data_IF_023746946947
#
_entry.id   IF_023746946947
#
_cell.length_a   1.000
_cell.length_b   1.000
_cell.length_c   1.000
_cell.angle_alpha   90.00
_cell.angle_beta   90.00
_cell.angle_gamma   90.00
#
_symmetry.space_group_name_H-M   'P 1'
#
loop_
_entity.id
_entity.type
_entity.pdbx_description
1 polymer ?
#
# COMPACT_ATOMS: atom_id res chain seq x y z
N UNK A 1 -7.14 -7.57 14.30
CA UNK A 1 -7.81 -8.77 13.22
C UNK A 1 -9.00 -8.87 13.73
N UNK A 2 -9.87 -9.15 14.56
CA UNK A 2 -11.40 -9.14 14.74
C UNK A 2 -12.08 -8.27 14.04
N UNK A 3 -11.39 -7.00 14.23
CA UNK A 3 -11.44 -5.67 13.25
C UNK A 3 -11.80 -5.45 12.11
N UNK A 4 -11.29 -6.10 11.60
CA UNK A 4 -11.33 -6.50 9.84
C UNK A 4 -12.57 -7.54 9.61
N UNK A 5 -12.59 -8.56 9.97
CA UNK A 5 -14.11 -9.03 9.75
C UNK A 5 -15.23 -8.22 10.21
N UNK A 6 -15.48 -7.48 11.01
CA UNK A 6 -16.17 -6.42 11.47
C UNK A 6 -16.27 -5.25 10.10
N UNK A 7 -15.41 -4.57 9.92
CA UNK A 7 -15.29 -4.02 8.75
C UNK A 7 -15.85 -4.31 7.67
N UNK A 8 -15.57 -5.87 6.88
CA UNK A 8 -16.17 -6.44 5.91
C UNK A 8 -18.07 -6.71 5.79
N UNK A 9 -18.07 -6.50 6.99
CA UNK A 9 -19.84 -6.88 7.34
C UNK A 9 -20.10 -5.94 7.26
N UNK A 10 -19.86 -4.65 8.13
CA UNK A 10 -20.54 -3.51 7.56
C UNK A 10 -20.27 -2.79 6.24
N UNK A 11 -19.14 -3.12 5.80
CA UNK A 11 -19.15 -2.79 4.43
C UNK A 11 -20.40 -3.47 3.45
N UNK A 12 -20.50 -5.01 3.82
CA UNK A 12 -21.68 -5.75 3.33
C UNK A 12 -23.15 -4.92 3.63
N UNK A 13 -23.58 -4.55 4.36
CA UNK A 13 -24.48 -4.01 5.10
C UNK A 13 -24.56 -2.96 4.01
N UNK A 14 -23.37 -1.91 4.22
CA UNK A 14 -23.43 -0.65 3.33
C UNK A 14 -23.92 -0.36 1.95
N UNK A 15 -23.41 -1.88 1.22
CA UNK A 15 -23.91 -2.22 -0.31
C UNK A 15 -24.99 -2.53 -0.63
N UNK A 16 -25.80 -3.49 0.25
CA UNK A 16 -27.26 -4.03 0.10
C UNK A 16 -28.39 -2.52 0.58
N UNK A 17 -27.95 -1.64 1.72
CA UNK A 17 -28.58 -0.49 1.71
C UNK A 17 -28.78 0.30 0.28
N UNK A 18 -27.18 0.55 -0.09
CA UNK A 18 -27.25 1.40 -1.01
C UNK A 18 -27.40 0.85 -2.95
N UNK A 19 -27.86 -0.61 -3.06
CA UNK A 19 -28.49 -1.52 -3.58
C UNK A 19 -30.00 -1.15 -3.81
N UNK A 20 -30.71 -1.21 -2.80
CA UNK A 20 -32.21 -0.50 -1.75
C UNK A 20 -32.24 0.71 -2.76
N UNK A 21 -31.71 1.48 -2.21
CA UNK A 21 -31.67 2.96 -2.42
C UNK A 21 -31.47 3.15 -4.02
N UNK A 22 -30.69 2.86 -5.00
CA UNK A 22 -30.09 3.37 -5.75
C UNK A 22 -30.77 2.62 -7.04
N UNK A 23 -31.62 1.24 -6.57
CA UNK A 23 -31.54 -0.02 -7.57
C UNK A 23 -30.31 -1.00 -7.87
N UNK A 24 -30.71 -2.06 -8.11
CA UNK A 24 -29.47 -2.80 -8.64
C UNK A 24 -29.16 -2.72 -10.04
N UNK A 25 -27.73 -1.99 -9.86
CA UNK A 25 -27.06 -1.72 -10.74
C UNK A 25 -25.93 -2.82 -11.07
N UNK A 26 -25.17 -2.74 -11.97
CA UNK A 26 -24.21 -4.15 -12.27
C UNK A 26 -23.31 -4.22 -11.60
N UNK A 27 -22.82 -3.00 -11.70
CA UNK A 27 -21.74 -2.00 -10.78
C UNK A 27 -22.22 -2.69 -9.37
N UNK A 28 -22.97 -2.65 -8.51
CA UNK A 28 -23.48 -2.69 -6.99
C UNK A 28 -23.49 -4.32 -7.19
N UNK A 29 -24.27 -5.30 -8.23
CA UNK A 29 -23.98 -6.48 -7.79
C UNK A 29 -22.66 -7.09 -7.71
N UNK A 30 -21.76 -6.37 -8.44
CA UNK A 30 -20.49 -7.05 -8.81
C UNK A 30 -19.63 -6.69 -7.83
N UNK A 31 -19.86 -5.24 -6.96
CA UNK A 31 -19.15 -5.06 -6.13
C UNK A 31 -19.26 -6.14 -4.93
N UNK A 32 -21.00 -6.07 -4.82
CA UNK A 32 -21.07 -7.08 -3.52
C UNK A 32 -20.45 -8.36 -3.79
N UNK A 33 -20.67 -9.01 -5.12
CA UNK A 33 -20.09 -10.38 -5.10
C UNK A 33 -18.65 -10.63 -4.68
N UNK A 34 -17.70 -9.82 -5.30
CA UNK A 34 -16.46 -9.32 -4.88
C UNK A 34 -16.11 -9.00 -3.44
N UNK A 35 -16.74 -8.60 -2.58
CA UNK A 35 -16.97 -8.63 -1.46
C UNK A 35 -16.92 -9.80 -0.32
N UNK A 36 -18.33 -10.84 -1.45
CA UNK A 36 -18.43 -11.94 -0.72
C UNK A 36 -17.23 -12.71 -0.97
N UNK A 37 -16.35 -12.88 -1.79
CA UNK A 37 -15.19 -13.37 -2.58
C UNK A 37 -13.69 -13.43 -1.09
N UNK A 38 -13.47 -11.92 -1.36
CA UNK A 38 -12.43 -10.95 -0.29
C UNK A 38 -12.45 -11.84 0.50
N UNK A 39 -13.84 -11.83 1.65
CA UNK A 39 -14.43 -12.59 2.98
C UNK A 39 -13.82 -13.68 2.89
N UNK A 40 -14.02 -14.93 1.66
CA UNK A 40 -13.86 -16.17 1.92
C UNK A 40 -11.89 -16.17 1.99
N UNK A 41 -11.46 -15.04 0.94
CA UNK A 41 -10.22 -14.85 1.03
C UNK A 41 -9.62 -14.96 2.40
N UNK A 42 -10.05 -13.69 3.26
CA UNK A 42 -9.49 -13.42 4.54
C UNK A 42 -10.02 -14.59 5.34
N UNK A 43 -10.77 -14.84 5.71
CA UNK A 43 -11.46 -16.32 5.95
C UNK A 43 -10.32 -17.48 5.57
N UNK A 44 -9.65 -17.92 4.58
CA UNK A 44 -8.64 -18.70 4.22
C UNK A 44 -7.22 -18.42 4.40
N UNK A 45 -7.11 -17.16 4.63
CA UNK A 45 -5.34 -16.75 5.27
C UNK A 45 -5.57 -16.39 6.91
N UNK A 46 -6.75 -16.51 7.11
CA UNK A 46 -6.91 -17.18 8.88
C UNK A 46 -6.65 -18.01 9.53
N UNK A 47 -6.93 -18.82 8.18
CA UNK A 47 -7.22 -20.18 8.34
C UNK A 47 -5.96 -21.31 7.84
N UNK A 48 -5.02 -21.10 6.92
CA UNK A 48 -3.35 -20.78 6.69
C UNK A 48 -2.80 -20.94 7.73
N UNK A 49 -2.79 -21.75 8.93
CA UNK A 49 -1.62 -21.52 10.08
C UNK A 49 -0.20 -21.27 9.55
N UNK A 50 -0.11 -20.08 9.97
CA UNK A 50 0.79 -19.61 9.72
C UNK A 50 2.52 -20.34 10.14
N UNK A 51 1.94 -21.20 11.04
CA UNK A 51 2.86 -22.45 11.82
C UNK A 51 3.63 -23.61 10.15
N UNK A 52 2.72 -23.02 8.72
CA UNK A 52 3.59 -23.68 7.88
C UNK A 52 4.04 -22.75 7.44
N UNK A 53 4.53 -21.53 7.38
CA UNK A 53 5.37 -20.58 6.17
C UNK A 53 6.50 -20.79 7.69
N UNK A 54 6.43 -20.82 8.73
CA UNK A 54 7.54 -21.12 10.08
C UNK A 54 7.70 -22.99 9.72
N UNK A 55 8.13 -23.17 8.27
CA UNK A 55 8.21 -24.58 8.35
C UNK A 55 8.94 -25.61 9.39
N UNK A 56 8.49 -26.80 9.97
CA UNK A 56 8.71 -27.47 10.79
C UNK A 56 10.10 -27.43 11.47
N UNK A 57 10.66 -26.76 12.00
CA UNK A 57 12.44 -26.62 11.98
C UNK A 57 12.71 -28.08 13.20
N UNK A 58 12.16 -29.11 12.46
CA UNK A 58 12.68 -30.50 12.64
C UNK A 58 14.35 -29.97 12.93
N UNK A 59 14.27 -29.46 14.60
CA UNK A 59 15.40 -29.41 15.24
C UNK A 59 16.14 -31.05 14.73
N UNK A 60 16.86 -31.13 14.04
CA UNK A 60 17.37 -32.40 13.64
C UNK A 60 18.34 -32.59 14.78
N UNK A 61 17.75 -33.36 15.82
CA UNK A 61 19.45 -33.72 17.00
C UNK A 61 20.25 -34.27 16.32
N UNK A 62 20.91 -33.41 15.71
CA UNK A 62 22.32 -34.06 15.35
C UNK A 62 23.18 -33.96 16.88
N UNK A 63 23.38 -35.86 17.15
CA UNK A 63 23.94 -36.06 18.30
C UNK A 63 25.05 -35.15 18.15
N UNK A 64 25.92 -34.51 19.33
CA UNK A 64 26.92 -33.81 19.10
C UNK A 64 28.18 -34.45 18.95
N UNK A 65 28.79 -34.38 18.15
CA UNK A 65 30.09 -35.42 17.72
C UNK A 65 30.80 -33.89 18.38
N UNK A 66 31.62 -33.95 19.19
CA UNK A 66 32.65 -33.16 19.42
C UNK A 66 32.94 -31.63 18.95
N UNK A 67 32.20 -30.37 19.53
CA UNK A 67 32.60 -29.14 19.12
C UNK A 67 34.11 -28.79 19.89
N UNK A 68 35.26 -28.86 18.68
CA UNK A 68 36.41 -28.59 19.26
C UNK A 68 36.58 -27.57 20.18
N UNK A 69 36.56 -27.33 21.56
CA UNK A 69 37.41 -26.49 22.36
C UNK A 69 38.47 -25.11 21.50
N UNK A 70 37.44 -24.40 20.88
CA UNK A 70 38.75 -23.28 19.90
C UNK A 70 38.12 -21.95 20.73
N UNK A 71 39.16 -21.32 21.43
CA UNK A 71 39.87 -20.06 21.01
C UNK A 71 39.28 -19.45 22.91
N UNK A 72 40.33 -20.10 23.90
CA UNK A 72 40.75 -18.96 24.84
C UNK A 72 41.08 -17.87 24.33
N UNK A 73 39.85 -16.83 24.32
CA UNK A 73 39.98 -15.65 24.32
C UNK A 73 39.87 -14.46 25.83
N UNK A 74 40.45 -13.80 26.07
CA UNK A 74 40.39 -13.52 27.26
C UNK A 74 39.25 -12.04 27.32
N UNK A 75 37.88 -11.96 28.00
CA UNK A 75 36.94 -11.62 27.97
C UNK A 75 37.66 -10.22 29.22
N UNK A 76 37.97 -9.22 28.56
CA UNK A 76 38.69 -8.24 29.12
C UNK A 76 37.01 -7.48 30.24
N UNK A 77 37.54 -8.07 31.04
CA UNK A 77 36.88 -7.32 32.24
C UNK A 77 37.00 -5.23 32.27
N UNK A 78 36.31 -4.72 31.90
CA UNK A 78 35.91 -3.40 32.40
C UNK A 78 35.17 -3.58 33.26
N UNK A 79 35.29 -3.70 34.96
CA UNK A 79 34.83 -3.71 36.42
C UNK A 79 34.85 -1.86 35.94
N UNK A 80 33.39 -1.50 35.90
CA UNK A 80 32.67 -0.31 36.75
C UNK A 80 31.94 -0.63 37.74
N UNK A 81 32.51 -0.51 38.88
CA UNK A 81 32.27 -0.31 40.15
C UNK A 81 31.35 1.07 40.79
N UNK A 82 29.98 0.97 40.47
CA UNK A 82 29.04 1.89 41.15
C UNK A 82 28.33 1.34 41.86
N UNK A 83 28.26 1.20 43.52
CA UNK A 83 27.39 0.52 44.38
C UNK A 83 26.65 1.54 44.42
N UNK A 84 25.35 1.28 44.37
CA UNK A 84 24.42 1.90 45.02
C UNK A 84 23.09 0.93 45.21
N UNK A 85 23.15 0.69 46.54
CA UNK A 85 22.52 0.05 47.27
C UNK A 85 20.74 0.73 47.58
N UNK A 86 19.94 -0.04 46.78
CA UNK A 86 18.59 1.04 47.22
C UNK A 86 17.53 -0.12 46.68
N UNK A 87 16.57 0.11 47.65
CA UNK A 87 15.27 -1.22 47.81
C UNK A 87 14.38 -1.29 46.62
N UNK A 88 14.39 -2.34 46.36
CA UNK A 88 12.89 -2.98 45.83
C UNK A 88 11.83 -1.37 46.27
N UNK A 89 11.94 -0.55 45.46
CA UNK A 89 10.62 -0.02 45.47
C UNK A 89 9.48 -0.96 44.18
N UNK A 90 8.27 -1.52 44.16
CA UNK A 90 7.44 -2.11 43.78
C UNK A 90 7.02 -0.95 42.56
N UNK A 91 7.23 -0.39 41.62
CA UNK A 91 6.87 0.47 40.50
C UNK A 91 5.32 0.04 39.79
N UNK A 92 4.56 -0.15 40.62
CA UNK A 92 3.11 -0.12 40.39
C UNK A 92 3.24 0.89 39.39
N UNK A 93 3.48 0.98 37.90
CA UNK A 93 3.40 2.22 37.02
C UNK A 93 2.28 1.87 36.05
N UNK A 94 1.09 2.11 36.80
CA UNK A 94 -0.57 2.23 35.74
C UNK A 94 -0.32 3.56 35.13
N UNK A 95 0.37 2.77 34.08
CA UNK A 95 0.10 3.80 32.43
C UNK A 95 -0.98 4.30 32.40
N UNK A 96 -1.31 5.11 32.60
CA UNK A 96 -2.17 6.21 31.95
C UNK A 96 -2.46 6.26 30.11
N UNK A 97 -3.27 5.39 29.91
CA UNK A 97 -3.68 5.17 28.42
C UNK A 97 -4.85 6.17 27.80
N UNK A 98 -5.11 7.25 27.99
CA UNK A 98 -5.86 8.34 27.40
C UNK A 98 -5.42 9.40 27.16
N UNK A 99 -4.67 9.38 26.35
CA UNK A 99 -3.58 11.03 26.00
C UNK A 99 -3.33 10.82 24.34
N UNK A 100 -3.38 9.59 23.67
CA UNK A 100 -3.03 9.30 22.23
C UNK A 100 -4.17 9.72 20.85
N UNK A 101 -5.72 10.13 21.39
CA UNK A 101 -6.63 10.30 21.06
C UNK A 101 -6.80 11.59 20.05
N UNK A 102 -5.81 12.53 20.35
CA UNK A 102 -6.69 14.17 20.12
C UNK A 102 -5.21 14.71 18.44
N UNK A 103 -4.47 13.83 18.22
CA UNK A 103 -3.15 14.34 17.38
C UNK A 103 -3.22 13.75 15.76
N UNK A 104 -3.93 12.85 15.61
CA UNK A 104 -3.82 12.07 14.19
C UNK A 104 -4.97 12.50 13.41
N UNK A 105 -5.60 13.02 13.38
CA UNK A 105 -6.54 13.20 12.57
C UNK A 105 -6.28 15.09 11.46
N UNK A 106 -4.89 15.45 12.20
CA UNK A 106 -4.65 17.00 11.21
C UNK A 106 -3.73 16.32 10.30
N UNK A 107 -2.68 15.15 10.70
CA UNK A 107 -1.36 14.43 10.23
C UNK A 107 -2.27 13.91 8.44
N UNK A 108 -3.23 13.42 8.46
CA UNK A 108 -3.69 13.07 7.21
C UNK A 108 -4.29 13.90 6.09
N UNK A 109 -4.55 15.44 6.01
CA UNK A 109 -4.70 15.91 5.54
C UNK A 109 -3.61 16.81 4.72
N UNK A 110 -2.26 16.72 5.83
CA UNK A 110 -0.84 17.40 5.02
C UNK A 110 -0.36 16.54 4.29
N UNK A 111 -0.84 15.01 4.09
CA UNK A 111 -0.08 14.07 3.74
C UNK A 111 -0.27 13.75 2.22
N UNK A 112 -2.03 14.49 1.72
CA UNK A 112 -2.54 14.28 0.66
C UNK A 112 -1.93 15.54 -0.39
N UNK A 113 -1.78 16.26 0.07
CA UNK A 113 -1.28 17.68 -0.58
C UNK A 113 0.48 17.32 -1.00
N UNK A 114 0.96 16.36 0.28
CA UNK A 114 2.46 16.33 -0.57
C UNK A 114 2.99 14.98 -1.41
N UNK A 115 2.14 14.43 -1.62
CA UNK A 115 1.83 12.99 -2.78
C UNK A 115 1.70 13.53 -4.22
N UNK A 116 0.82 14.89 -4.01
CA UNK A 116 0.44 15.57 -5.01
C UNK A 116 1.37 16.29 -5.69
N UNK A 117 2.27 16.83 -5.06
CA UNK A 117 3.70 17.59 -4.71
C UNK A 117 4.54 17.03 -5.63
N UNK A 118 4.53 15.87 -4.96
CA UNK A 118 5.88 14.59 -5.52
C UNK A 118 5.75 14.37 -7.04
N UNK A 119 4.40 13.81 -7.34
CA UNK A 119 3.82 13.94 -8.55
C UNK A 119 4.56 14.51 -9.59
N UNK A 120 3.46 15.93 -9.62
CA UNK A 120 3.60 17.40 -10.17
C UNK A 120 5.73 17.31 -10.60
N UNK A 121 6.18 17.30 -9.23
CA UNK A 121 7.64 17.28 -9.79
C UNK A 121 8.37 16.61 -10.65
N UNK A 122 7.79 15.31 -10.39
CA UNK A 122 8.66 14.30 -11.25
C UNK A 122 8.31 14.11 -12.43
N UNK A 123 7.03 14.47 -12.48
CA UNK A 123 6.15 14.99 -14.20
C UNK A 123 7.47 15.94 -14.67
N UNK A 124 7.39 17.04 -14.13
CA UNK A 124 8.51 18.75 -14.84
C UNK A 124 9.64 18.24 -14.48
N UNK A 125 10.48 17.27 -13.93
CA UNK A 125 11.60 16.89 -13.99
C UNK A 125 12.28 15.67 -15.31
N UNK A 126 10.68 15.09 -15.64
CA UNK A 126 10.81 13.99 -16.81
C UNK A 126 10.60 15.47 -18.19
N UNK A 127 10.24 15.77 -18.47
CA UNK A 127 9.63 16.95 -19.45
C UNK A 127 10.94 17.99 -19.67
N UNK A 128 11.84 18.01 -18.55
CA UNK A 128 12.76 19.14 -19.00
C UNK A 128 14.12 17.59 -19.45
N UNK A 129 14.57 16.58 -18.65
CA UNK A 129 15.34 15.43 -19.30
C UNK A 129 14.90 15.09 -21.29
N UNK A 130 13.77 15.75 -21.92
CA UNK A 130 13.57 15.60 -22.93
C UNK A 130 13.75 16.99 -24.03
N UNK A 131 14.44 17.70 -23.55
CA UNK A 131 14.44 19.07 -24.25
C UNK A 131 15.96 18.94 -24.57
N UNK A 132 16.65 17.97 -24.41
CA UNK A 132 18.35 18.24 -25.12
C UNK A 132 18.20 17.26 -26.43
N UNK A 133 17.37 16.84 -27.41
CA UNK A 133 17.68 16.52 -28.31
C UNK A 133 18.03 17.86 -29.83
N UNK A 134 19.00 17.65 -30.05
CA UNK A 134 20.55 19.14 -30.67
C UNK A 134 18.91 18.81 -31.99
N UNK A 135 18.34 20.32 -32.45
CA UNK A 135 18.14 20.91 -33.68
C UNK A 135 19.51 20.71 -34.44
N UNK A 136 19.54 19.65 -35.11
CA UNK A 136 20.69 19.61 -35.98
C UNK A 136 19.98 20.21 -37.75
N UNK A 137 20.32 21.07 -37.50
CA UNK A 137 19.99 21.77 -39.28
C UNK A 137 19.82 20.97 -40.31
N UNK A 138 18.83 20.21 -41.06
CA UNK A 138 18.48 20.05 -42.08
C UNK A 138 18.04 21.30 -43.16
N UNK A 139 19.03 21.46 -43.94
CA UNK A 139 18.60 22.54 -45.21
C UNK A 139 17.00 22.49 -45.60
N UNK A 140 16.18 23.36 -45.78
CA UNK A 140 15.12 23.22 -46.54
C UNK A 140 15.42 24.04 -47.72
N UNK A 141 15.35 22.37 -48.36
CA UNK A 141 14.92 22.27 -50.18
C UNK A 141 13.10 22.10 -50.11
N UNK A 142 12.36 23.18 -50.91
CA UNK A 142 11.41 23.58 -50.79
C UNK A 142 11.09 22.45 -52.03
N UNK A 143 9.89 21.77 -51.63
CA UNK A 143 9.29 21.22 -52.90
C UNK A 143 7.56 21.71 -52.25
N UNK A 144 7.02 23.08 -53.47
CA UNK A 144 6.03 22.93 -53.58
C UNK A 144 5.02 21.89 -53.78
N UNK A 145 4.36 21.16 -52.58
CA UNK A 145 3.49 19.93 -53.05
C UNK A 145 1.60 20.12 -52.72
N UNK A 146 1.07 20.93 -54.01
CA UNK A 146 -0.08 20.35 -54.26
C UNK A 146 -1.08 19.60 -53.77
N UNK A 147 -2.02 19.83 -52.54
CA UNK A 147 -3.05 19.02 -52.62
C UNK A 147 -4.09 19.70 -51.55
N UNK A 148 -5.09 20.30 -52.28
CA UNK A 148 -6.46 19.86 -52.43
C UNK A 148 -7.75 19.97 -51.23
N UNK A 149 -8.20 21.00 -51.12
CA UNK A 149 -9.80 20.71 -50.40
C UNK A 149 -10.76 19.33 -50.51
N UNK A 150 -10.90 18.53 -49.37
CA UNK A 150 -11.85 17.59 -49.32
C UNK A 150 -13.12 18.52 -48.87
N UNK A 151 -13.76 18.75 -49.91
CA UNK A 151 -14.90 19.29 -50.32
C UNK A 151 -16.19 17.75 -49.94
N UNK A 152 -16.50 17.71 -48.59
CA UNK A 152 -17.47 16.28 -48.57
C UNK A 152 -18.28 16.29 -47.81
N UNK A 153 -19.05 17.51 -47.59
CA UNK A 153 -20.57 17.47 -46.51
C UNK A 153 -21.65 15.72 -47.07
N UNK A 154 -21.61 15.44 -45.51
CA UNK A 154 -22.93 14.64 -46.09
C UNK A 154 -23.76 14.39 -44.54
N UNK A 155 -24.82 15.76 -44.17
CA UNK A 155 -25.67 15.24 -43.24
C UNK A 155 -26.13 14.03 -43.35
N UNK A 156 -26.18 13.34 -42.30
CA UNK A 156 -27.63 12.29 -42.20
C UNK A 156 -28.32 12.49 -40.59
N UNK A 157 -28.95 13.19 -41.17
CA UNK A 157 -30.25 13.25 -40.12
C UNK A 157 -30.99 12.69 -40.53
N UNK A 158 -31.45 11.59 -39.45
CA UNK A 158 -32.47 10.59 -39.68
C UNK A 158 -32.98 10.14 -38.47
N UNK A 159 -34.22 11.11 -37.96
CA UNK A 159 -35.20 10.42 -36.95
C UNK A 159 -35.53 9.34 -36.17
N UNK A 160 -35.68 9.65 -34.72
CA UNK A 160 -35.97 8.17 -33.97
C UNK A 160 -37.27 8.07 -34.42
N UNK A 161 -37.61 6.56 -34.17
CA UNK A 161 -39.28 6.19 -33.93
C UNK A 161 -39.86 6.14 -32.97
N UNK A 162 -41.17 6.42 -32.92
CA UNK A 162 -41.67 6.39 -31.45
C UNK A 162 -42.21 4.76 -30.84
#
# INVERSE_FOLDING_TARGET
MRDHKLALNALIVRVVTCEQIRGATEEVTTLKADIIELRKDVDQLKSTDMSMLFGTVEILDMPSADIPACSDVPLATTVDETRVDDAPAELEAETDEEHLGVREETIYYDLVDLEGAMFETARKASLQDTSMEGFSGAKDTEIPGTDAPIKGSVDMQASPQA
#
